data_IF_993461210468
#
_entry.id   IF_993461210468
#
_cell.length_a   1.000
_cell.length_b   1.000
_cell.length_c   1.000
_cell.angle_alpha   90.00
_cell.angle_beta   90.00
_cell.angle_gamma   90.00
#
_symmetry.space_group_name_H-M   'P 1'
#
loop_
_entity.id
_entity.type
_entity.pdbx_description
1 polymer ?
#
# COMPACT_ATOMS: atom_id res chain seq x y z
N UNK A 1 35.43 4.45 4.70
CA UNK A 1 33.96 4.50 4.88
C UNK A 1 33.58 5.26 3.87
N UNK A 2 32.63 4.15 2.55
CA UNK A 2 32.00 5.17 1.86
C UNK A 2 31.20 6.20 2.36
N UNK A 3 31.11 7.59 2.20
CA UNK A 3 29.78 8.41 2.41
C UNK A 3 28.70 8.04 1.85
N UNK A 4 27.17 8.17 2.03
CA UNK A 4 26.33 7.64 1.91
C UNK A 4 25.85 8.66 1.00
N UNK A 5 25.44 8.73 -0.03
CA UNK A 5 24.68 9.93 -0.50
C UNK A 5 23.25 10.39 0.58
N UNK A 6 23.35 11.42 0.56
CA UNK A 6 21.82 11.91 1.77
C UNK A 6 20.66 10.95 1.07
N UNK A 7 20.46 11.56 0.03
CA UNK A 7 18.99 10.59 -0.68
C UNK A 7 18.89 9.47 -0.31
N UNK A 8 20.35 8.48 0.07
CA UNK A 8 20.10 7.58 0.31
C UNK A 8 19.97 7.54 1.95
N UNK A 9 20.33 7.93 2.54
CA UNK A 9 19.94 8.10 4.00
C UNK A 9 18.32 8.41 4.32
N UNK A 10 18.00 9.13 3.62
CA UNK A 10 16.64 9.74 3.92
C UNK A 10 15.75 8.43 3.41
N UNK A 11 16.12 7.93 2.40
CA UNK A 11 14.90 6.73 1.97
C UNK A 11 15.42 5.47 2.24
N UNK A 12 16.93 5.64 3.36
CA UNK A 12 17.13 4.26 4.07
C UNK A 12 16.46 4.06 5.69
N UNK A 13 16.15 5.42 6.07
CA UNK A 13 15.01 5.85 6.97
C UNK A 13 13.54 5.76 6.63
N UNK A 14 13.24 6.72 5.74
CA UNK A 14 11.90 6.35 4.93
C UNK A 14 11.70 4.72 5.03
N UNK A 15 12.48 4.11 4.48
CA UNK A 15 11.92 2.54 4.20
C UNK A 15 12.32 1.51 5.53
N UNK A 16 12.81 2.18 6.50
CA UNK A 16 12.53 1.09 7.74
C UNK A 16 11.66 2.28 8.55
N UNK A 17 11.21 3.24 8.63
CA UNK A 17 9.74 3.17 9.16
C UNK A 17 8.53 2.67 8.55
N UNK A 18 8.70 2.59 7.12
CA UNK A 18 7.07 1.74 6.57
C UNK A 18 7.64 0.68 6.55
N UNK A 19 8.74 -0.34 6.98
CA UNK A 19 8.67 -1.27 7.40
C UNK A 19 8.52 -2.05 8.89
N UNK A 20 8.71 -1.05 9.65
CA UNK A 20 7.92 -0.96 11.19
C UNK A 20 6.56 -0.94 10.41
N UNK A 21 6.17 0.29 10.02
CA UNK A 21 4.87 0.56 10.29
C UNK A 21 3.74 -0.90 9.58
N UNK A 22 4.45 -1.28 8.25
CA UNK A 22 3.75 -2.31 7.48
C UNK A 22 3.57 -3.54 8.40
N UNK A 23 4.71 -3.98 9.12
CA UNK A 23 5.41 -5.60 9.96
C UNK A 23 3.97 -4.94 10.98
N UNK A 24 3.66 -4.35 11.85
CA UNK A 24 2.45 -3.49 12.69
C UNK A 24 1.42 -4.45 12.21
N UNK A 25 1.01 -3.27 11.17
CA UNK A 25 -0.12 -3.72 10.22
C UNK A 25 -0.37 -5.10 10.23
N UNK A 26 0.45 -6.22 9.63
CA UNK A 26 0.73 -7.37 9.05
C UNK A 26 -0.21 -7.99 10.30
N UNK A 27 1.22 -8.07 11.83
CA UNK A 27 0.46 -8.29 12.37
C UNK A 27 -0.57 -8.45 13.39
N UNK A 28 -1.38 -7.26 13.32
CA UNK A 28 -2.70 -7.11 13.80
C UNK A 28 -3.26 -7.42 12.66
N UNK A 29 -3.50 -7.45 11.37
CA UNK A 29 -4.26 -7.78 10.54
C UNK A 29 -4.24 -9.88 10.40
N UNK A 30 -3.46 -10.31 10.68
CA UNK A 30 -3.18 -11.72 10.87
C UNK A 30 -4.22 -12.05 11.98
N UNK A 31 -3.67 -11.12 13.23
CA UNK A 31 -4.49 -11.35 14.72
C UNK A 31 -5.91 -11.40 14.73
N UNK A 32 -6.24 -10.10 13.84
CA UNK A 32 -8.10 -10.11 13.74
C UNK A 32 -8.76 -11.36 12.83
N UNK A 33 -7.98 -11.95 11.79
CA UNK A 33 -8.37 -12.84 11.73
C UNK A 33 -8.59 -14.21 12.12
N UNK A 34 -7.55 -14.43 12.70
CA UNK A 34 -7.78 -15.56 13.58
C UNK A 34 -8.62 -15.27 15.21
N UNK A 35 -8.52 -13.96 15.55
CA UNK A 35 -9.66 -13.44 16.43
C UNK A 35 -11.17 -13.77 16.58
N UNK A 36 -11.25 -12.80 15.72
CA UNK A 36 -12.42 -13.16 14.70
C UNK A 36 -12.95 -14.66 14.62
N UNK A 37 -12.18 -15.67 14.04
CA UNK A 37 -12.44 -17.23 13.54
C UNK A 37 -12.37 -17.73 15.15
N UNK A 38 -11.87 -17.92 16.63
CA UNK A 38 -11.87 -18.04 17.59
C UNK A 38 -13.13 -17.51 18.07
N UNK A 39 -13.35 -16.62 18.23
CA UNK A 39 -14.68 -16.29 18.63
C UNK A 39 -15.90 -16.62 18.53
N UNK A 40 -16.52 -16.07 16.98
CA UNK A 40 -17.06 -16.47 16.37
C UNK A 40 -17.61 -18.19 15.68
N UNK A 41 -16.61 -19.01 15.43
CA UNK A 41 -16.72 -19.86 14.96
C UNK A 41 -17.74 -19.76 13.66
N UNK A 42 -17.62 -18.59 12.86
CA UNK A 42 -18.84 -18.70 11.37
C UNK A 42 -18.11 -17.72 10.78
N UNK A 43 -18.36 -18.17 9.27
CA UNK A 43 -18.24 -18.19 8.15
C UNK A 43 -18.78 -16.67 7.67
N UNK A 44 -20.14 -16.55 7.69
CA UNK A 44 -20.53 -15.18 7.65
C UNK A 44 -19.43 -13.74 8.56
N UNK A 45 -19.09 -13.76 9.48
CA UNK A 45 -18.31 -13.19 10.65
C UNK A 45 -17.04 -12.70 9.65
N UNK A 46 -16.30 -13.74 9.26
CA UNK A 46 -15.38 -13.79 8.44
C UNK A 46 -14.98 -13.07 7.54
N UNK A 47 -16.49 -13.33 6.19
CA UNK A 47 -16.72 -13.20 5.38
C UNK A 47 -17.27 -11.20 5.38
N UNK A 48 -17.87 -10.87 6.38
CA UNK A 48 -17.87 -9.37 6.94
C UNK A 48 -16.81 -8.47 7.36
N UNK A 49 -15.79 -9.50 7.92
CA UNK A 49 -14.30 -9.13 8.68
C UNK A 49 -13.90 -8.79 7.18
N UNK A 50 -13.82 -9.37 6.19
CA UNK A 50 -13.04 -9.60 4.57
C UNK A 50 -13.43 -8.03 3.63
N UNK A 51 -14.92 -8.01 3.65
CA UNK A 51 -15.42 -6.70 3.05
C UNK A 51 -15.36 -5.70 3.93
N UNK A 52 -14.86 -5.30 5.06
CA UNK A 52 -14.90 -4.46 6.01
C UNK A 52 -13.29 -3.76 6.00
N UNK A 53 -12.19 -4.92 5.61
CA UNK A 53 -10.53 -5.05 5.16
C UNK A 53 -10.14 -4.60 3.77
N UNK A 54 -11.24 -4.77 2.79
CA UNK A 54 -11.54 -4.78 1.40
C UNK A 54 -11.86 -3.57 0.98
N UNK A 55 -13.37 -3.32 1.06
CA UNK A 55 -14.03 -2.68 0.10
C UNK A 55 -13.73 -1.00 0.56
N UNK A 56 -13.66 -0.69 1.81
CA UNK A 56 -13.40 0.61 1.65
C UNK A 56 -11.75 1.06 1.09
N UNK A 57 -11.17 0.30 1.30
CA UNK A 57 -9.69 0.41 0.54
C UNK A 57 -10.15 0.75 -0.65
N UNK A 58 -10.90 -0.09 -1.45
CA UNK A 58 -11.20 -0.19 -3.13
C UNK A 58 -12.04 0.93 -3.12
N UNK A 59 -12.72 1.44 -2.42
CA UNK A 59 -13.94 2.94 -2.80
C UNK A 59 -13.26 4.03 -2.82
N UNK A 60 -12.22 4.50 -1.47
CA UNK A 60 -11.01 5.44 -1.43
C UNK A 60 -10.09 5.64 -2.58
N UNK A 61 -9.49 4.42 -2.82
CA UNK A 61 -8.75 4.35 -4.02
C UNK A 61 -8.79 5.16 -5.15
N UNK A 62 -10.10 4.95 -5.79
CA UNK A 62 -9.96 5.69 -6.70
C UNK A 62 -10.37 7.31 -6.54
N UNK A 63 -10.65 7.68 -5.52
CA UNK A 63 -10.46 9.06 -5.18
C UNK A 63 -9.19 9.50 -4.57
N UNK A 64 -8.42 8.67 -3.92
CA UNK A 64 -7.25 9.03 -3.27
C UNK A 64 -6.09 9.34 -4.36
N UNK A 65 -5.89 8.85 -5.35
CA UNK A 65 -5.23 9.39 -6.36
C UNK A 65 -4.88 10.97 -7.04
N UNK A 66 -5.82 11.43 -6.51
CA UNK A 66 -7.07 13.24 -6.54
C UNK A 66 -5.89 13.37 -5.31
N UNK A 67 -5.98 13.20 -4.17
CA UNK A 67 -5.80 13.50 -2.74
C UNK A 67 -3.92 13.17 -2.68
N UNK A 68 -3.26 12.51 -3.29
CA UNK A 68 -1.93 12.70 -3.50
C UNK A 68 -1.36 13.31 -4.17
N UNK A 69 -2.16 13.77 -5.21
CA UNK A 69 -1.51 14.93 -6.37
C UNK A 69 -2.03 16.42 -5.65
N UNK A 70 -3.04 16.95 -5.28
CA UNK A 70 -3.22 18.07 -4.63
C UNK A 70 -2.82 18.73 -2.98
N UNK A 71 -2.47 17.06 -2.51
CA UNK A 71 -2.09 17.48 -0.78
C UNK A 71 -0.67 17.15 -1.07
N UNK A 72 -0.15 17.84 -0.01
CA UNK A 72 1.54 17.28 0.65
C UNK A 72 1.25 15.95 1.02
N UNK A 73 1.99 14.93 0.12
CA UNK A 73 1.97 13.43 0.41
C UNK A 73 2.95 12.87 1.48
N UNK A 74 3.96 13.80 2.16
CA UNK A 74 4.19 13.74 3.63
C UNK A 74 2.61 13.65 4.71
N UNK A 75 1.98 14.69 4.58
CA UNK A 75 1.12 14.98 6.15
C UNK A 75 0.00 13.73 5.37
N UNK A 76 -0.29 13.50 4.18
CA UNK A 76 -1.24 12.49 4.09
C UNK A 76 -1.18 11.04 4.10
N UNK A 77 0.54 10.99 4.57
CA UNK A 77 1.11 9.78 4.56
C UNK A 77 0.71 9.62 6.39
N UNK A 78 0.97 10.47 7.01
CA UNK A 78 1.16 10.67 7.97
C UNK A 78 -0.66 10.82 9.10
N UNK A 79 -1.33 11.53 8.10
CA UNK A 79 -2.34 11.63 8.75
C UNK A 79 -3.33 10.45 8.44
N UNK A 80 -2.88 9.48 7.62
CA UNK A 80 -3.31 7.92 7.36
C UNK A 80 -3.25 7.44 8.46
N UNK A 81 -1.69 7.07 8.94
CA UNK A 81 -1.17 6.46 9.47
C UNK A 81 -1.77 6.84 11.11
N UNK A 82 -1.82 8.04 11.43
CA UNK A 82 -2.11 8.13 12.29
C UNK A 82 -3.20 8.08 12.95
N UNK A 83 -4.30 8.40 11.88
CA UNK A 83 -5.88 8.13 12.17
C UNK A 83 -5.91 6.06 12.08
N UNK A 84 -5.47 5.79 11.18
CA UNK A 84 -5.24 4.10 12.02
C UNK A 84 -4.68 3.87 13.14
N UNK A 85 -3.65 4.31 13.71
CA UNK A 85 -3.25 4.01 15.03
C UNK A 85 -3.93 4.99 15.92
N UNK A 86 -4.99 5.64 15.92
CA UNK A 86 -5.50 6.09 16.70
C UNK A 86 -6.73 5.19 16.91
N UNK A 87 -7.62 4.75 15.34
CA UNK A 87 -8.55 4.02 15.71
C UNK A 87 -8.01 2.29 16.52
N UNK A 88 -6.89 2.04 16.32
CA UNK A 88 -6.00 1.01 16.52
C UNK A 88 -6.31 1.24 18.22
N UNK A 89 -5.16 2.24 18.72
CA UNK A 89 -5.86 2.38 20.81
C UNK A 89 -6.78 2.81 20.94
N UNK A 90 -7.68 3.40 20.29
CA UNK A 90 -9.54 2.94 20.90
C UNK A 90 -9.69 2.12 20.77
N UNK A 91 -9.98 1.19 20.19
CA UNK A 91 -9.89 -0.06 20.37
C UNK A 91 -9.12 -1.13 21.35
N UNK A 92 -7.80 -1.19 21.24
CA UNK A 92 -7.20 -1.64 22.36
C UNK A 92 -7.52 -1.00 24.38
N UNK A 93 -8.05 0.08 24.17
CA UNK A 93 -8.38 0.91 25.53
C UNK A 93 -9.91 -0.20 25.92
N UNK A 94 -10.48 -0.20 24.77
CA UNK A 94 -11.62 -1.12 24.72
C UNK A 94 -11.64 -2.26 25.75
N UNK A 95 -10.97 -2.99 24.83
CA UNK A 95 -10.38 -4.25 25.01
C UNK A 95 -10.10 -4.15 26.44
N UNK A 96 -8.97 -3.51 27.01
CA UNK A 96 -8.57 -3.41 28.21
C UNK A 96 -9.02 -3.40 29.37
N UNK A 97 -10.65 -2.64 28.91
CA UNK A 97 -11.28 -2.24 29.94
C UNK A 97 -12.71 -3.42 29.68
N UNK A 98 -12.36 -4.59 29.12
CA UNK A 98 -13.47 -5.75 29.21
C UNK A 98 -14.56 -5.58 27.79
N UNK A 99 -14.30 -4.64 27.17
CA UNK A 99 -15.27 -4.84 26.14
C UNK A 99 -14.64 -5.39 24.95
N UNK A 100 -14.42 -6.52 24.41
CA UNK A 100 -14.74 -7.18 23.49
C UNK A 100 -15.53 -7.83 22.71
N UNK A 101 -15.82 -6.46 21.93
CA UNK A 101 -16.72 -7.00 21.03
C UNK A 101 -16.29 -7.03 19.71
N UNK A 102 -16.63 -7.89 18.93
CA UNK A 102 -16.44 -8.53 17.37
C UNK A 102 -17.07 -7.05 16.19
N UNK A 103 -17.82 -5.93 17.26
CA UNK A 103 -17.89 -4.93 15.92
C UNK A 103 -17.33 -3.87 16.11
N UNK A 104 -16.57 -3.86 16.72
CA UNK A 104 -15.04 -2.91 17.35
C UNK A 104 -14.11 -3.71 15.87
N UNK A 105 -14.22 -4.47 15.82
CA UNK A 105 -13.02 -5.46 14.61
C UNK A 105 -13.43 -4.98 13.37
N UNK A 106 -15.02 -5.14 13.29
CA UNK A 106 -15.03 -4.63 12.05
C UNK A 106 -14.85 -3.41 11.85
N UNK A 107 -15.01 -2.66 12.55
CA UNK A 107 -15.28 -1.05 12.60
C UNK A 107 -13.86 -0.60 12.59
N UNK A 108 -12.86 -0.71 13.46
CA UNK A 108 -11.40 -0.83 13.03
C UNK A 108 -10.58 -1.50 11.76
N UNK A 109 -11.18 -2.69 11.35
CA UNK A 109 -10.65 -3.06 9.95
C UNK A 109 -11.42 -2.08 8.87
N UNK A 110 -12.25 -1.24 8.84
CA UNK A 110 -12.98 -0.48 7.92
C UNK A 110 -12.14 0.54 8.39
N UNK A 111 -11.07 1.15 9.19
CA UNK A 111 -10.30 2.39 9.12
C UNK A 111 -9.47 2.27 9.08
N UNK A 112 -8.81 0.62 8.86
CA UNK A 112 -7.50 0.34 8.40
C UNK A 112 -7.62 0.31 7.01
N UNK A 113 -8.43 -0.07 5.99
CA UNK A 113 -8.60 -0.25 4.76
C UNK A 113 -8.84 1.33 4.13
N UNK A 114 -9.55 2.14 4.84
CA UNK A 114 -9.69 3.71 4.38
C UNK A 114 -8.04 3.80 4.59
N UNK A 115 -7.54 4.19 5.42
CA UNK A 115 -6.03 4.81 5.53
C UNK A 115 -4.72 4.19 4.43
N UNK A 116 -5.11 2.68 4.39
CA UNK A 116 -4.41 1.94 3.53
C UNK A 116 -4.50 2.50 2.26
N UNK A 117 -5.89 2.68 1.60
CA UNK A 117 -6.22 2.91 0.20
C UNK A 117 -5.55 4.47 -0.36
N UNK A 118 -5.50 5.37 0.90
CA UNK A 118 -4.85 6.78 0.88
C UNK A 118 -2.84 6.79 1.16
N UNK A 119 -3.11 5.74 2.01
CA UNK A 119 -1.35 5.96 1.81
C UNK A 119 -0.22 5.12 0.92
N UNK A 120 -1.49 4.08 0.52
CA UNK A 120 -0.37 3.60 -0.65
C UNK A 120 -0.22 4.16 -1.90
N UNK A 121 -0.95 4.96 -2.65
CA UNK A 121 -0.85 5.99 -3.47
C UNK A 121 0.34 7.08 -3.42
N UNK A 122 0.34 7.59 -1.72
CA UNK A 122 0.84 8.75 -1.81
C UNK A 122 2.15 8.19 -1.19
N UNK A 123 2.60 7.07 -0.87
CA UNK A 123 4.01 6.27 -0.95
C UNK A 123 4.83 6.28 -1.98
N UNK A 124 4.13 5.73 -3.01
CA UNK A 124 4.53 5.36 -4.24
C UNK A 124 4.77 6.31 -5.11
N UNK A 125 3.95 7.96 -4.62
CA UNK A 125 4.49 9.26 -5.18
C UNK A 125 5.73 10.01 -4.68
N UNK A 126 5.74 9.38 -3.26
CA UNK A 126 6.78 9.89 -2.76
C UNK A 126 8.32 9.55 -2.96
N UNK A 127 8.27 8.10 -3.61
CA UNK A 127 9.87 7.79 -3.60
C UNK A 127 10.45 7.88 -4.88
N UNK A 128 9.56 8.60 -5.94
CA UNK A 128 10.32 9.60 -6.75
C UNK A 128 10.56 10.97 -6.94
N UNK A 129 10.26 11.70 -5.46
CA UNK A 129 10.98 12.70 -4.93
C UNK A 129 11.91 12.43 -4.36
N UNK A 130 12.42 11.11 -3.64
CA UNK A 130 13.41 11.17 -2.91
C UNK A 130 14.69 10.71 -3.79
N UNK A 131 14.62 9.46 -4.82
CA UNK A 131 15.49 8.86 -5.35
C UNK A 131 15.19 9.21 -6.91
N UNK A 132 16.78 9.51 -7.25
CA UNK A 132 17.53 10.30 -8.76
C UNK A 132 16.54 8.77 -9.68
N UNK A 133 16.04 9.24 -10.93
CA UNK A 133 15.35 8.22 -11.73
C UNK A 133 16.34 7.75 -12.45
N UNK A 134 17.76 7.52 -12.39
CA UNK A 134 18.90 6.53 -12.75
C UNK A 134 18.76 5.27 -12.26
N UNK A 135 18.38 5.47 -10.43
CA UNK A 135 17.87 4.60 -9.03
C UNK A 135 16.55 4.01 -8.77
N UNK A 136 15.71 4.89 -9.83
CA UNK A 136 14.42 4.44 -9.59
C UNK A 136 13.42 2.86 -9.42
N UNK A 137 14.08 1.99 -10.30
CA UNK A 137 13.81 0.78 -10.83
C UNK A 137 14.41 -0.29 -9.56
N UNK A 138 15.93 0.10 -8.79
CA UNK A 138 16.72 -0.54 -8.12
C UNK A 138 15.83 0.01 -6.43
N UNK A 139 15.54 1.09 -6.53
CA UNK A 139 14.77 1.52 -5.01
C UNK A 139 13.35 0.90 -5.03
N UNK A 140 12.67 0.90 -6.19
CA UNK A 140 11.99 -0.01 -5.82
C UNK A 140 11.33 -1.32 -6.30
N UNK A 141 12.90 -2.02 -6.60
CA UNK A 141 13.42 -3.55 -6.16
C UNK A 141 13.58 -3.83 -4.61
N UNK A 142 14.05 -3.10 -3.88
CA UNK A 142 14.08 -3.06 -2.40
C UNK A 142 13.26 -2.67 -1.99
N UNK A 143 11.94 -1.92 -2.31
CA UNK A 143 11.17 -1.97 -1.61
C UNK A 143 9.76 -3.25 -1.37
N UNK A 144 9.57 -3.54 -2.94
CA UNK A 144 9.09 -4.75 -3.20
C UNK A 144 9.76 -5.51 -2.20
N UNK A 145 10.96 -6.10 -2.14
CA UNK A 145 11.59 -7.27 -1.45
C UNK A 145 11.65 -7.31 0.30
N UNK A 146 11.57 -5.57 0.72
CA UNK A 146 11.03 -5.68 2.16
C UNK A 146 9.51 -5.89 2.06
N UNK A 147 8.70 -5.61 1.67
CA UNK A 147 7.23 -6.24 1.37
C UNK A 147 7.25 -7.52 0.92
N UNK A 148 7.60 -7.85 0.77
CA UNK A 148 7.50 -9.68 0.64
C UNK A 148 8.07 -9.96 1.57
N UNK A 149 9.47 -9.71 2.43
CA UNK A 149 9.80 -9.95 3.68
C UNK A 149 9.05 -10.05 4.97
N UNK A 150 8.02 -9.32 4.90
CA UNK A 150 7.09 -8.75 5.85
C UNK A 150 5.74 -9.61 5.69
N UNK A 151 5.05 -9.62 4.09
CA UNK A 151 4.25 -10.49 3.97
C UNK A 151 4.77 -11.83 4.55
N UNK A 152 6.22 -12.54 4.49
CA UNK A 152 5.99 -13.68 4.69
C UNK A 152 6.40 -13.79 6.42
N UNK A 153 7.08 -12.93 7.25
CA UNK A 153 7.11 -12.85 8.17
C UNK A 153 5.96 -12.79 9.36
N UNK A 154 4.94 -11.53 8.33
CA UNK A 154 4.21 -11.22 9.39
C UNK A 154 2.76 -12.22 9.72
N UNK A 155 2.83 -13.33 9.21
CA UNK A 155 1.50 -14.49 9.53
C UNK A 155 2.34 -15.18 10.73
N UNK A 156 3.80 -15.71 10.99
CA UNK A 156 4.53 -16.34 11.49
C UNK A 156 4.39 -15.35 12.89
N UNK A 157 4.89 -14.46 12.45
CA UNK A 157 5.06 -13.06 14.01
C UNK A 157 3.57 -13.02 14.87
N UNK A 158 2.40 -13.00 13.88
CA UNK A 158 1.29 -12.93 14.25
C UNK A 158 0.10 -14.17 14.99
N UNK A 159 0.96 -15.52 14.67
CA UNK A 159 0.46 -16.73 15.03
C UNK A 159 1.25 -16.68 16.09
N UNK A 160 2.14 -16.63 16.96
CA UNK A 160 3.46 -16.46 17.35
C UNK A 160 2.85 -15.88 18.86
N UNK A 161 2.31 -14.49 18.17
CA UNK A 161 1.93 -13.30 19.24
C UNK A 161 0.54 -13.35 19.57
N UNK A 162 -0.18 -14.32 19.07
CA UNK A 162 -1.91 -14.31 19.82
C UNK A 162 -1.85 -15.75 20.65
N UNK A 163 -0.70 -16.43 21.10
CA UNK A 163 -0.61 -17.48 21.35
C UNK A 163 -0.55 -16.77 22.81
N UNK A 164 0.37 -16.08 22.81
CA UNK A 164 1.50 -15.63 24.05
C UNK A 164 0.81 -13.94 24.28
N UNK A 165 0.25 -13.58 23.48
CA UNK A 165 -0.45 -12.12 24.03
C UNK A 165 -1.76 -11.87 23.80
N UNK A 166 -2.50 -11.19 24.88
CA UNK A 166 -3.73 -10.87 24.63
C UNK A 166 -4.32 -9.64 23.01
N UNK A 167 -4.74 -9.83 22.43
CA UNK A 167 -4.89 -9.28 20.97
C UNK A 167 -4.90 -7.10 21.61
N UNK A 168 -5.02 -7.01 22.72
CA UNK A 168 -5.11 -5.36 22.99
C UNK A 168 -3.23 -5.37 23.06
N UNK A 169 -2.22 -6.23 23.01
CA UNK A 169 -1.01 -5.98 23.24
C UNK A 169 -0.53 -5.93 21.61
N UNK A 170 -1.36 -6.59 20.74
CA UNK A 170 -1.17 -6.44 19.64
C UNK A 170 -0.93 -5.18 18.83
N UNK A 171 -2.64 -4.97 19.58
CA UNK A 171 -2.90 -3.45 18.58
C UNK A 171 -1.51 -2.27 19.30
N UNK A 172 -1.41 -2.16 20.65
CA UNK A 172 -0.07 -1.39 20.85
C UNK A 172 0.62 -1.36 19.86
N UNK A 173 1.38 -3.02 19.66
CA UNK A 173 2.88 -3.03 18.91
C UNK A 173 2.72 -2.19 17.53
N UNK A 174 1.56 -2.49 17.11
CA UNK A 174 1.49 -1.79 15.80
C UNK A 174 1.15 -0.11 16.31
N UNK A 175 0.26 0.14 17.33
CA UNK A 175 0.37 1.71 17.26
C UNK A 175 1.90 2.28 17.68
N UNK A 176 2.81 1.28 18.40
CA UNK A 176 4.24 1.50 18.13
C UNK A 176 4.94 2.06 17.36
N UNK A 177 4.65 0.69 16.37
CA UNK A 177 5.41 0.89 15.45
C UNK A 177 5.06 1.92 13.98
N UNK A 178 3.57 2.29 14.16
CA UNK A 178 3.24 3.24 13.45
C UNK A 178 3.48 4.73 13.82
N UNK A 179 3.48 4.83 15.16
CA UNK A 179 4.36 6.13 15.46
C UNK A 179 5.82 6.20 15.43
N UNK A 180 6.62 4.97 15.51
CA UNK A 180 8.44 5.15 14.89
C UNK A 180 7.91 5.92 13.29
N UNK A 181 7.15 5.41 12.93
CA UNK A 181 7.54 5.54 11.08
C UNK A 181 6.47 7.34 11.38
N UNK A 182 5.47 7.38 11.75
CA UNK A 182 5.24 8.84 11.99
C UNK A 182 5.84 10.14 12.48
N UNK A 183 7.28 9.54 13.30
CA UNK A 183 8.26 10.13 14.16
C UNK A 183 9.52 10.57 12.80
N UNK A 184 9.78 9.58 12.53
CA UNK A 184 10.76 9.40 11.07
C UNK A 184 9.92 10.19 10.69
N UNK A 185 8.98 10.17 9.75
CA UNK A 185 8.08 11.05 8.46
C UNK A 185 8.06 12.19 8.90
N UNK A 186 8.15 13.11 10.58
CA UNK A 186 7.72 14.24 10.38
C UNK A 186 9.18 14.91 10.68
N UNK A 187 10.48 14.25 10.86
CA UNK A 187 11.95 14.63 11.06
C UNK A 187 12.53 14.71 9.82
N UNK A 188 12.05 13.46 9.01
CA UNK A 188 12.39 13.80 7.55
C UNK A 188 12.94 14.50 6.77
N UNK A 189 13.80 15.25 6.36
CA UNK A 189 13.94 16.30 5.43
C UNK A 189 13.32 15.53 3.83
N UNK A 190 12.11 16.17 3.35
CA UNK A 190 11.75 15.86 1.90
C UNK A 190 11.82 16.81 0.73
N UNK A 191 12.07 16.76 -0.18
CA UNK A 191 12.04 17.88 -1.43
C UNK A 191 10.36 17.97 -1.44
N UNK A 192 10.08 19.47 -1.61
CA UNK A 192 8.58 19.85 -1.32
C UNK A 192 7.92 19.77 -2.98
N UNK A 193 6.71 18.92 -3.44
CA UNK A 193 6.65 18.15 -4.91
C UNK A 193 6.43 19.81 -5.78
N UNK A 194 5.77 20.93 -5.22
CA UNK A 194 6.14 22.60 -6.27
C UNK A 194 7.25 22.91 -5.92
N UNK A 195 7.75 23.18 -5.20
CA UNK A 195 8.81 24.04 -5.00
C UNK A 195 10.24 23.83 -5.23
N UNK A 196 10.74 22.24 -4.77
CA UNK A 196 11.82 21.83 -4.58
C UNK A 196 12.69 21.82 -3.33
N UNK A 197 11.79 23.14 -2.84
CA UNK A 197 12.77 23.22 -0.75
C UNK A 197 12.50 21.95 -0.35
N UNK A 198 14.02 21.60 0.33
CA UNK A 198 13.73 20.94 1.28
C UNK A 198 13.74 21.29 2.60
N UNK A 199 12.24 20.76 3.09
CA UNK A 199 12.04 20.55 4.30
C UNK A 199 11.45 19.84 5.33
N UNK A 200 11.45 19.39 6.78
CA UNK A 200 11.23 18.94 7.40
C UNK A 200 9.60 19.53 7.73
N UNK A 201 8.94 18.52 8.91
CA UNK A 201 7.20 19.09 9.08
C UNK A 201 7.67 20.35 10.13
N UNK A 202 8.66 21.06 10.36
CA UNK A 202 8.85 21.95 12.00
C UNK A 202 9.57 22.83 10.73
N UNK A 203 9.92 23.10 9.34
CA UNK A 203 10.22 24.18 8.90
C UNK A 203 11.57 23.72 7.48
N UNK A 204 11.84 24.57 7.23
CA UNK A 204 12.80 24.65 5.69
C UNK A 204 14.14 24.41 6.55
N UNK A 205 15.00 23.31 5.70
CA UNK A 205 16.47 22.80 6.37
C UNK A 205 16.97 23.06 5.51
N UNK A 206 17.84 24.38 5.68
CA UNK A 206 18.94 25.26 4.21
C UNK A 206 20.45 24.54 4.34
N UNK A 207 20.54 23.20 4.68
CA UNK A 207 21.15 22.10 4.46
C UNK A 207 20.90 21.18 3.34
N UNK A 208 20.12 21.17 3.15
CA UNK A 208 18.98 20.42 2.17
C UNK A 208 19.75 20.89 0.72
N UNK A 209 19.56 22.15 0.27
CA UNK A 209 19.64 22.76 -0.64
C UNK A 209 20.86 22.40 -1.60
N UNK A 210 21.98 22.21 -1.23
CA UNK A 210 23.40 21.90 -1.75
C UNK A 210 23.43 20.59 -2.36
N UNK A 211 22.13 19.47 -1.97
CA UNK A 211 22.19 18.14 -2.60
C UNK A 211 21.55 17.43 -3.78
N UNK A 212 21.86 16.58 -5.04
CA UNK A 212 21.35 16.60 -5.90
C UNK A 212 20.05 15.42 -5.53
N UNK A 213 19.25 15.93 -5.40
CA UNK A 213 18.04 15.16 -4.94
C UNK A 213 17.48 14.43 -5.56
N UNK A 214 17.93 14.41 -7.13
CA UNK A 214 17.25 13.48 -8.23
C UNK A 214 15.89 13.92 -8.75
N UNK A 215 15.57 15.47 -8.13
CA UNK A 215 14.79 15.93 -8.47
C UNK A 215 14.69 17.07 -9.79
N UNK A 216 14.67 17.40 -11.03
CA UNK A 216 15.15 18.27 -11.41
C UNK A 216 14.55 19.50 -11.25
N UNK A 217 15.77 19.94 -10.34
CA UNK A 217 15.93 21.47 -9.85
C UNK A 217 15.99 22.32 -10.86
N UNK A 218 14.55 22.65 -11.19
CA UNK A 218 14.42 24.43 -12.07
C UNK A 218 14.93 23.89 -13.89
N UNK A 219 15.53 22.97 -13.97
CA UNK A 219 15.96 22.76 -15.50
C UNK A 219 15.38 21.37 -15.63
N UNK A 220 14.66 21.01 -16.53
CA UNK A 220 14.28 20.31 -17.45
C UNK A 220 15.03 20.66 -18.54
N UNK A 221 16.45 20.46 -18.97
CA UNK A 221 17.39 20.64 -19.63
C UNK A 221 16.91 20.63 -21.15
N UNK A 222 16.28 21.33 -22.02
CA UNK A 222 15.49 21.84 -22.86
C UNK A 222 16.28 20.93 -23.64
N UNK A 223 17.12 20.50 -23.78
CA UNK A 223 17.56 18.95 -24.72
C UNK A 223 17.10 17.81 -24.69
N UNK A 224 16.23 17.45 -23.22
CA UNK A 224 15.81 16.34 -22.90
C UNK A 224 14.40 16.27 -23.76
N UNK A 225 14.09 17.79 -23.85
CA UNK A 225 12.41 18.19 -24.36
C UNK A 225 12.41 17.05 -25.91
N UNK A 226 13.61 17.82 -26.56
CA UNK A 226 14.08 17.88 -27.70
C UNK A 226 14.02 16.37 -28.72
N UNK A 227 14.79 15.78 -27.87
CA UNK A 227 14.91 13.84 -27.89
C UNK A 227 13.77 13.61 -27.64
N UNK A 228 12.96 14.11 -27.00
CA UNK A 228 11.40 13.53 -26.41
C UNK A 228 10.26 13.84 -27.88
N UNK A 229 10.63 15.03 -27.93
CA UNK A 229 9.54 15.03 -29.33
C UNK A 229 10.14 14.24 -30.64
N UNK A 230 11.21 13.96 -31.35
CA UNK A 230 11.53 13.33 -32.15
C UNK A 230 11.51 11.72 -32.12
N UNK A 231 11.61 10.90 -30.89
CA UNK A 231 11.00 10.20 -30.53
C UNK A 231 9.64 9.70 -30.25
N UNK A 232 8.64 10.91 -30.16
CA UNK A 232 7.12 11.13 -30.58
C UNK A 232 6.82 10.98 -32.36
N UNK A 233 7.54 11.65 -32.73
CA UNK A 233 7.28 11.58 -33.89
C UNK A 233 7.89 10.17 -34.84
N UNK A 234 8.67 9.58 -34.01
CA UNK A 234 9.14 7.89 -34.96
C UNK A 234 7.71 7.06 -34.18
N UNK A 235 7.80 7.04 -33.24
CA UNK A 235 6.44 6.72 -32.46
C UNK A 235 5.18 6.77 -33.03
N UNK A 236 4.45 8.30 -33.55
CA UNK A 236 3.36 8.38 -34.21
C UNK A 236 3.69 7.86 -35.25
N UNK A 237 4.71 7.50 -36.13
CA UNK A 237 4.72 6.65 -37.72
C UNK A 237 4.35 5.06 -37.67
N UNK A 238 5.07 4.70 -36.33
CA UNK A 238 5.05 3.47 -35.96
C UNK A 238 3.80 3.07 -35.34
N UNK A 239 2.80 3.89 -34.59
CA UNK A 239 1.02 3.65 -33.91
C UNK A 239 0.32 3.66 -35.62
N UNK A 240 1.00 4.23 -36.87
CA UNK A 240 0.05 3.84 -37.77
C UNK A 240 -0.02 2.63 -38.67
N UNK A 241 0.78 1.91 -38.47
CA UNK A 241 1.31 0.50 -38.76
C UNK A 241 0.69 -0.53 -37.86
N UNK A 242 0.36 -0.08 -36.72
CA UNK A 242 -0.53 -1.66 -35.93
C UNK A 242 -1.39 -1.06 -34.80
N UNK A 243 -3.10 -1.26 -36.01
CA UNK A 243 -4.28 -1.76 -35.79
C UNK A 243 -4.35 -0.05 -34.63
N UNK A 244 -5.11 0.79 -35.55
CA UNK A 244 -6.36 1.94 -35.25
C UNK A 244 -7.31 1.90 -34.55
N UNK A 245 -8.07 1.03 -34.05
CA UNK A 245 -9.26 0.49 -34.19
C UNK A 245 -9.96 1.02 -33.20
N UNK A 246 -8.96 0.65 -31.80
CA UNK A 246 -9.16 0.60 -30.13
C UNK A 246 -8.56 1.96 -29.91
N UNK A 247 -7.73 3.15 -30.34
CA UNK A 247 -7.19 3.92 -29.19
C UNK A 247 -7.52 4.91 -29.97
N UNK A 248 -7.96 5.34 -31.20
CA UNK A 248 -9.15 6.44 -31.62
C UNK A 248 -10.50 6.90 -30.96
N UNK A 249 -10.84 5.64 -30.71
CA UNK A 249 -12.22 5.35 -29.34
C UNK A 249 -12.23 5.52 -28.24
N UNK A 250 -10.96 6.02 -27.55
CA UNK A 250 -10.08 6.75 -26.01
C UNK A 250 -9.73 8.01 -26.23
N UNK A 251 -9.37 8.32 -26.94
CA UNK A 251 -9.17 9.69 -27.53
C UNK A 251 -9.93 10.89 -27.48
N UNK A 252 -11.11 10.47 -27.70
CA UNK A 252 -12.59 11.36 -27.86
C UNK A 252 -12.92 11.88 -26.20
N UNK A 253 -12.77 11.31 -25.63
CA UNK A 253 -13.34 11.98 -24.02
C UNK A 253 -11.92 12.87 -23.72
N UNK A 254 -12.09 14.07 -23.93
CA UNK A 254 -11.62 15.52 -23.09
C UNK A 254 -12.36 15.55 -21.87
N UNK A 255 -11.98 14.46 -20.98
CA UNK A 255 -12.60 14.40 -19.70
C UNK A 255 -11.25 14.02 -18.78
N UNK A 256 -10.82 15.47 -18.89
CA UNK A 256 -9.67 15.17 -17.60
C UNK A 256 -9.82 14.54 -16.01
N UNK A 257 -11.29 14.11 -15.56
CA UNK A 257 -11.36 13.37 -15.05
C UNK A 257 -11.37 11.66 -14.84
N UNK A 258 -10.44 11.63 -13.33
CA UNK A 258 -9.77 9.86 -13.41
C UNK A 258 -10.79 8.92 -13.67
N UNK A 259 -12.03 8.86 -13.41
CA UNK A 259 -13.28 7.94 -14.06
C UNK A 259 -13.63 8.39 -15.55
N UNK A 260 -13.13 9.08 -16.19
CA UNK A 260 -12.87 9.50 -17.58
C UNK A 260 -11.87 7.90 -18.22
N UNK A 261 -10.67 7.84 -17.48
CA UNK A 261 -9.56 7.24 -17.30
C UNK A 261 -9.96 5.73 -17.00
N UNK A 262 -10.19 6.07 -16.20
CA UNK A 262 -10.69 4.37 -15.57
C UNK A 262 -11.92 3.64 -16.84
N UNK A 263 -12.96 4.53 -17.24
CA UNK A 263 -13.60 4.03 -18.32
C UNK A 263 -13.18 3.77 -19.71
N UNK A 264 -12.14 4.92 -20.20
CA UNK A 264 -11.25 4.28 -20.97
C UNK A 264 -10.91 3.20 -21.20
N UNK A 265 -9.98 3.04 -19.99
CA UNK A 265 -8.99 1.73 -19.47
C UNK A 265 -9.78 0.44 -20.08
N UNK A 266 -11.42 0.22 -19.64
CA UNK A 266 -12.14 -0.71 -19.62
C UNK A 266 -12.73 -0.66 -21.06
N UNK A 267 -12.84 0.14 -22.00
CA UNK A 267 -13.08 0.13 -23.00
C UNK A 267 -11.97 -0.60 -23.87
N UNK A 268 -10.66 -0.23 -23.53
CA UNK A 268 -9.19 -0.87 -24.09
C UNK A 268 -9.60 -2.05 -24.09
N UNK A 269 -9.54 -2.81 -22.76
CA UNK A 269 -9.45 -4.18 -22.54
C UNK A 269 -10.66 -4.70 -22.87
N UNK A 270 -11.80 -4.36 -23.26
CA UNK A 270 -12.82 -4.86 -24.10
C UNK A 270 -12.18 -4.89 -25.89
N UNK A 271 -12.05 -3.92 -26.28
CA UNK A 271 -11.32 -4.14 -27.59
C UNK A 271 -10.15 -5.12 -27.79
N UNK A 272 -9.34 -5.36 -27.27
CA UNK A 272 -8.33 -6.48 -27.33
C UNK A 272 -8.60 -7.84 -26.94
N UNK A 273 -9.22 -8.87 -27.71
CA UNK A 273 -9.54 -10.07 -27.06
C UNK A 273 -8.53 -10.63 -26.53
N UNK A 274 -7.48 -10.53 -26.34
CA UNK A 274 -6.60 -11.19 -26.00
C UNK A 274 -6.66 -10.76 -24.32
N UNK A 275 -6.19 -9.43 -24.22
CA UNK A 275 -6.53 -8.32 -22.58
C UNK A 275 -7.30 -8.92 -21.87
N UNK A 276 -8.78 -8.60 -23.00
CA UNK A 276 -9.83 -9.34 -22.00
C UNK A 276 -9.94 -11.14 -21.35
N UNK A 277 -9.65 -11.49 -22.42
CA UNK A 277 -9.91 -13.27 -22.12
C UNK A 277 -8.72 -13.63 -20.94
N UNK A 278 -7.62 -13.04 -20.66
CA UNK A 278 -6.41 -12.82 -19.42
C UNK A 278 -6.91 -12.22 -18.43
N UNK A 279 -7.65 -10.81 -18.46
CA UNK A 279 -8.57 -10.18 -17.63
C UNK A 279 -9.60 -11.23 -16.81
N UNK A 280 -10.36 -11.88 -18.11
CA UNK A 280 -11.57 -12.52 -17.29
C UNK A 280 -11.07 -13.98 -16.91
N UNK A 281 -9.74 -14.87 -17.24
CA UNK A 281 -9.13 -15.89 -16.42
C UNK A 281 -8.71 -15.32 -15.07
N UNK A 282 -7.69 -14.16 -15.43
CA UNK A 282 -7.75 -13.68 -14.17
C UNK A 282 -8.45 -13.53 -12.88
N UNK A 283 -9.82 -12.82 -13.36
CA UNK A 283 -11.07 -12.59 -12.89
C UNK A 283 -11.81 -13.84 -11.99
N UNK A 284 -11.93 -14.99 -12.72
CA UNK A 284 -12.42 -15.99 -13.05
C UNK A 284 -11.45 -16.64 -11.46
N UNK A 285 -10.14 -16.66 -11.68
CA UNK A 285 -8.82 -17.37 -10.87
C UNK A 285 -9.35 -16.56 -9.52
N UNK A 286 -9.59 -15.37 -9.23
CA UNK A 286 -8.90 -14.38 -7.91
C UNK A 286 -10.98 -14.66 -7.21
N UNK A 287 -11.81 -14.94 -8.29
CA UNK A 287 -12.92 -15.05 -7.52
C UNK A 287 -13.33 -16.54 -6.77
N UNK A 288 -12.78 -17.53 -7.52
CA UNK A 288 -12.51 -18.79 -6.68
C UNK A 288 -11.57 -18.94 -5.71
N UNK A 289 -10.39 -18.01 -5.72
CA UNK A 289 -9.54 -18.40 -4.42
C UNK A 289 -9.87 -17.40 -3.25
N UNK A 290 -10.38 -16.27 -3.63
CA UNK A 290 -10.63 -15.46 -2.57
C UNK A 290 -11.76 -16.01 -1.10
N UNK A 291 -12.60 -16.84 -1.59
CA UNK A 291 -13.23 -17.68 -0.66
C UNK A 291 -12.34 -19.21 -0.08
N UNK A 292 -11.80 -19.68 -0.48
CA UNK A 292 -10.72 -20.59 -0.26
C UNK A 292 -9.83 -19.97 1.22
N UNK A 293 -9.28 -18.58 0.44
CA UNK A 293 -8.29 -18.34 1.72
C UNK A 293 -8.77 -17.25 2.78
N UNK A 294 -10.55 -17.10 2.51
CA UNK A 294 -10.81 -16.41 3.71
C UNK A 294 -11.34 -17.53 4.98
N UNK A 295 -11.65 -18.62 4.19
CA UNK A 295 -12.71 -19.23 4.90
C UNK A 295 -11.35 -20.76 5.69
N UNK A 296 -10.05 -20.75 4.92
CA UNK A 296 -9.34 -21.50 5.14
C UNK A 296 -9.24 -21.59 7.13
N UNK A 297 -9.03 -20.20 7.63
CA UNK A 297 -9.27 -20.03 9.24
C UNK A 297 -10.09 -21.28 9.93
N UNK A 298 -10.62 -20.90 9.26
CA UNK A 298 -12.62 -21.63 9.69
C UNK A 298 -12.34 -23.08 9.29
N UNK A 299 -12.12 -23.60 8.37
CA UNK A 299 -11.62 -25.38 7.78
C UNK A 299 -10.88 -25.35 8.94
N UNK A 300 -9.50 -25.19 9.21
CA UNK A 300 -8.54 -25.69 10.37
C UNK A 300 -9.24 -25.45 11.44
N UNK A 301 -9.89 -24.56 12.03
CA UNK A 301 -10.55 -24.53 13.68
C UNK A 301 -11.31 -25.94 13.60
N UNK A 302 -11.90 -25.73 12.54
CA UNK A 302 -13.32 -26.87 12.49
C UNK A 302 -13.00 -28.27 12.41
N UNK A 303 -11.70 -28.67 11.67
CA UNK A 303 -11.38 -30.19 11.64
C UNK A 303 -9.88 -30.53 12.15
N UNK A 304 -8.69 -29.54 12.60
CA UNK A 304 -7.94 -29.37 12.55
C UNK A 304 -7.28 -29.30 14.33
N UNK A 305 -8.82 -28.68 15.04
CA UNK A 305 -8.55 -27.76 16.60
C UNK A 305 -7.56 -26.56 17.16
N UNK A 306 -6.84 -27.06 17.80
CA UNK A 306 -5.96 -25.84 18.33
C UNK A 306 -5.11 -25.69 17.85
N UNK A 307 -3.90 -26.74 17.41
CA UNK A 307 -2.85 -27.11 17.23
C UNK A 307 -2.34 -26.00 15.86
N UNK A 308 -1.75 -24.89 16.58
CA UNK A 308 -0.81 -23.54 15.77
C UNK A 308 -0.49 -23.76 14.56
N UNK A 309 0.77 -24.83 14.67
CA UNK A 309 1.60 -25.42 13.84
C UNK A 309 1.07 -25.90 12.25
N UNK A 310 -0.04 -26.71 12.41
CA UNK A 310 -1.05 -26.58 10.96
C UNK A 310 -1.29 -25.65 10.35
N UNK A 311 -1.43 -24.23 10.91
CA UNK A 311 -1.93 -23.01 10.17
C UNK A 311 -0.78 -22.31 9.55
N UNK A 312 0.36 -22.05 10.44
CA UNK A 312 1.83 -21.87 9.90
C UNK A 312 2.30 -22.89 8.99
N UNK A 313 2.16 -24.07 8.80
CA UNK A 313 2.96 -24.92 7.46
C UNK A 313 1.78 -24.82 6.15
N UNK A 314 0.25 -24.79 6.48
CA UNK A 314 -0.95 -24.56 5.98
C UNK A 314 -0.17 -22.97 5.30
N UNK A 315 -0.40 -22.05 5.72
CA UNK A 315 0.03 -20.88 4.99
C UNK A 315 1.38 -20.65 4.47
N UNK A 316 2.86 -21.10 5.04
CA UNK A 316 3.73 -21.15 4.33
C UNK A 316 3.77 -21.93 2.98
N UNK A 317 2.55 -22.86 2.75
CA UNK A 317 2.81 -23.73 1.43
C UNK A 317 1.54 -22.82 0.58
N UNK A 318 0.75 -22.21 0.87
CA UNK A 318 0.18 -21.09 0.40
C UNK A 318 0.76 -20.05 -0.26
N UNK A 319 1.79 -19.60 0.67
CA UNK A 319 2.60 -18.55 0.00
C UNK A 319 3.94 -18.56 -0.51
N UNK A 320 4.49 -20.06 -0.30
CA UNK A 320 5.57 -20.23 -1.41
C UNK A 320 5.29 -20.68 -2.69
N UNK A 321 4.18 -21.57 -3.16
CA UNK A 321 3.75 -21.45 -4.05
C UNK A 321 3.11 -20.78 -5.25
#
# INVERSE_FOLDING_TARGET
>A
MKKFAPWQQVLTAFYSGQAASTLGTGLVQFALIWYVTFRTNSGLALTIMTIASFLPQLLIALVSGVWADRYDRRWVIILADGGIALASLIVAIFFIRGYESVWLIFLVSAIRSLGGGIQGPAINALIPQIVPRKNLIRSNGIYSTIGNIIQLLSPILGAAMIVILPIWAIFMIDVGTAAIAIVIMLVLPIPHQKTGDIANAFGVNKKADDFDWGFPSGAVEAEQIYDLAAVAEDLEAERLEHGEDCVSATAETDDSSKIGEFKAGLRYINCKPFIKELMTIYAMFMILLAPIATLLPLFIRRHFGLEVWYVTAAQVALFAG
#
